data_IF_434178489935
#
_entry.id   IF_434178489935
#
_cell.length_a   1.000
_cell.length_b   1.000
_cell.length_c   1.000
_cell.angle_alpha   90.00
_cell.angle_beta   90.00
_cell.angle_gamma   90.00
#
_symmetry.space_group_name_H-M   'P 1'
#
loop_
_entity.id
_entity.type
_entity.pdbx_description
1 polymer ?
#
# COMPACT_ATOMS: atom_id res chain seq x y z
N UNK A 1 -4.58 7.09 -13.69
CA UNK A 1 -4.29 7.48 -15.07
C UNK A 1 -4.89 6.39 -15.57
N UNK A 2 -5.16 6.67 -17.32
CA UNK A 2 -5.45 5.51 -18.20
C UNK A 2 -4.53 5.06 -19.28
N UNK A 3 -4.36 3.65 -19.24
CA UNK A 3 -3.27 3.08 -20.65
C UNK A 3 -3.76 1.90 -20.84
N UNK A 4 -4.01 1.92 -22.34
CA UNK A 4 -4.71 1.15 -22.65
C UNK A 4 -6.00 0.66 -22.79
N UNK A 5 -6.90 1.52 -22.79
CA UNK A 5 -8.40 1.74 -21.66
C UNK A 5 -8.54 1.05 -20.51
N UNK A 6 -7.57 1.21 -19.83
CA UNK A 6 -7.29 0.60 -17.94
C UNK A 6 -6.74 1.43 -17.24
N UNK A 7 -7.40 1.77 -16.16
CA UNK A 7 -6.88 2.28 -15.40
C UNK A 7 -5.54 1.91 -14.59
N UNK A 8 -4.39 2.60 -14.44
CA UNK A 8 -3.25 2.01 -13.53
C UNK A 8 -3.00 3.16 -13.14
N UNK A 9 -1.75 3.09 -12.16
CA UNK A 9 -1.06 3.70 -11.19
C UNK A 9 0.35 3.69 -11.95
N UNK A 10 0.79 5.19 -11.83
CA UNK A 10 2.58 5.71 -12.09
C UNK A 10 3.02 6.32 -10.42
N UNK A 11 4.43 5.46 -11.01
CA UNK A 11 4.98 6.19 -9.60
C UNK A 11 6.24 7.09 -10.41
N UNK A 12 5.89 8.57 -9.72
CA UNK A 12 6.87 9.49 -10.66
C UNK A 12 7.28 10.32 -9.44
N UNK A 13 9.20 10.43 -9.44
CA UNK A 13 9.60 10.84 -8.70
C UNK A 13 9.72 11.91 -9.17
N UNK A 14 9.31 13.43 -7.92
CA UNK A 14 9.37 14.71 -7.92
C UNK A 14 10.57 15.38 -8.50
N UNK A 15 11.45 15.14 -8.14
CA UNK A 15 12.88 15.56 -8.37
C UNK A 15 13.46 15.31 -9.79
N UNK A 16 13.63 14.48 -10.20
CA UNK A 16 13.89 13.91 -11.39
C UNK A 16 12.53 13.89 -12.81
N UNK A 17 11.32 13.88 -11.90
CA UNK A 17 10.41 13.71 -13.08
C UNK A 17 10.51 12.11 -13.58
N UNK A 18 11.14 11.21 -13.24
CA UNK A 18 11.28 9.66 -13.55
C UNK A 18 10.10 9.01 -12.90
N UNK A 19 9.32 8.53 -13.88
CA UNK A 19 8.62 7.46 -13.83
C UNK A 19 9.71 6.27 -12.98
N UNK A 20 9.19 5.60 -12.72
CA UNK A 20 9.47 4.29 -11.45
C UNK A 20 8.82 2.86 -11.68
N UNK A 21 9.53 1.80 -12.36
CA UNK A 21 8.83 0.70 -12.23
C UNK A 21 8.12 0.57 -10.76
N UNK A 22 7.01 -0.38 -10.85
CA UNK A 22 6.46 -1.14 -10.37
C UNK A 22 6.48 -2.77 -10.12
N UNK A 23 7.38 -2.96 -9.57
CA UNK A 23 8.53 -4.13 -9.94
C UNK A 23 7.52 -5.79 -10.28
N UNK A 24 6.77 -5.66 -9.17
CA UNK A 24 5.59 -6.86 -8.89
C UNK A 24 4.39 -6.46 -9.83
N UNK A 25 4.08 -5.59 -10.35
CA UNK A 25 2.84 -5.19 -11.26
C UNK A 25 2.55 -5.07 -12.63
N UNK A 26 1.57 -6.20 -12.95
CA UNK A 26 2.38 -6.63 -14.69
C UNK A 26 1.23 -5.07 -15.33
N UNK A 27 1.93 -4.98 -16.44
CA UNK A 27 1.35 -3.48 -16.92
C UNK A 27 -0.07 -3.56 -17.55
N UNK A 28 -0.27 -4.90 -18.14
CA UNK A 28 -1.91 -4.98 -18.10
C UNK A 28 -2.76 -5.01 -16.97
N UNK A 29 -2.48 -5.05 -15.78
CA UNK A 29 -3.35 -5.05 -14.60
C UNK A 29 -3.65 -4.20 -14.38
N UNK A 30 -5.52 -3.62 -14.41
CA UNK A 30 -5.56 -2.38 -13.67
C UNK A 30 -4.86 -2.08 -12.23
N UNK A 31 -4.91 -0.85 -11.77
CA UNK A 31 -4.26 -0.56 -10.13
C UNK A 31 -5.30 0.68 -10.26
N UNK A 32 -5.32 1.07 -8.65
CA UNK A 32 -6.06 2.36 -8.09
C UNK A 32 -5.90 2.44 -6.92
N UNK A 33 -6.49 3.56 -6.54
CA UNK A 33 -6.30 3.87 -5.16
C UNK A 33 -5.36 3.88 -4.43
N UNK A 34 -3.81 4.38 -5.02
CA UNK A 34 -2.52 4.33 -4.48
C UNK A 34 -2.41 5.21 -2.80
N UNK A 35 -1.32 4.93 -2.30
CA UNK A 35 -1.32 5.49 -0.93
C UNK A 35 0.37 5.29 -0.72
N UNK A 36 1.17 6.32 -0.49
CA UNK A 36 2.32 6.41 -0.18
C UNK A 36 2.78 6.26 1.29
N UNK A 37 3.65 5.37 2.01
CA UNK A 37 3.99 6.52 2.84
C UNK A 37 5.26 7.23 3.06
N UNK A 38 5.49 8.06 4.22
CA UNK A 38 6.50 9.35 4.15
C UNK A 38 7.14 9.18 3.50
N UNK A 39 8.08 7.93 3.43
CA UNK A 39 9.37 8.61 2.84
C UNK A 39 8.71 7.50 1.32
N UNK A 40 8.15 6.89 1.00
CA UNK A 40 7.61 6.35 -0.22
C UNK A 40 8.11 5.15 -0.08
N UNK A 41 8.80 4.40 0.99
CA UNK A 41 8.94 3.34 1.26
C UNK A 41 8.06 2.19 0.89
N UNK A 42 6.42 2.68 1.46
CA UNK A 42 5.14 1.49 1.01
C UNK A 42 4.77 2.18 0.21
N UNK A 43 4.00 1.15 -0.80
CA UNK A 43 2.82 1.70 -1.47
C UNK A 43 2.27 1.00 -1.48
N UNK A 44 1.26 1.29 -1.29
CA UNK A 44 -0.17 0.26 -1.24
C UNK A 44 -1.48 0.65 -1.89
N UNK A 45 -1.83 -0.09 -2.66
CA UNK A 45 -3.01 0.32 -4.10
C UNK A 45 -4.05 -1.17 -4.17
N UNK A 46 -5.10 -0.95 -4.76
CA UNK A 46 -5.62 -2.20 -5.11
C UNK A 46 -5.43 -2.54 -6.73
N UNK A 47 -5.36 -3.67 -6.86
CA UNK A 47 -5.20 -4.16 -8.27
C UNK A 47 -6.14 -5.69 -8.07
N UNK A 48 -6.41 -5.17 -9.50
CA UNK A 48 -7.63 -5.58 -10.20
C UNK A 48 -6.79 -7.77 -10.74
N UNK A 49 -7.44 -9.09 -10.32
CA UNK A 49 -6.76 -9.42 -10.14
C UNK A 49 -8.10 -11.55 -10.37
N UNK A 50 -7.87 -11.68 -11.51
CA UNK A 50 -9.17 -12.87 -11.51
C UNK A 50 -10.66 -12.19 -11.46
N UNK A 51 -10.67 -10.89 -12.06
CA UNK A 51 -11.75 -10.46 -11.69
C UNK A 51 -12.49 -9.72 -10.50
N UNK A 52 -11.61 -10.35 -8.99
CA UNK A 52 -11.33 -9.10 -8.08
C UNK A 52 -10.62 -8.09 -7.75
N UNK A 53 -11.10 -7.27 -7.32
CA UNK A 53 -9.85 -6.68 -6.64
C UNK A 53 -9.27 -7.48 -5.30
N UNK A 54 -8.20 -7.03 -5.16
CA UNK A 54 -6.92 -7.45 -4.17
C UNK A 54 -6.62 -6.11 -3.50
N UNK A 55 -6.08 -6.13 -2.43
CA UNK A 55 -5.51 -4.49 -1.82
C UNK A 55 -4.14 -5.08 -1.41
N UNK A 56 -3.01 -5.14 -1.97
CA UNK A 56 -1.43 -5.66 -1.85
C UNK A 56 -0.83 -4.21 -1.81
N UNK A 57 0.14 -4.27 -0.61
CA UNK A 57 1.33 -3.35 -0.23
C UNK A 57 2.61 -3.74 -0.71
N UNK A 58 3.24 -2.97 -1.16
CA UNK A 58 5.07 -3.17 -2.04
C UNK A 58 5.98 -2.50 -1.21
N UNK A 59 6.82 -3.47 -0.65
CA UNK A 59 7.89 -2.56 0.06
C UNK A 59 9.19 -2.01 -0.78
N UNK A 60 9.11 -1.11 -1.08
CA UNK A 60 10.01 -0.26 -2.16
C UNK A 60 11.64 -0.80 -1.87
N UNK A 61 11.94 -0.48 -0.21
CA UNK A 61 13.53 -1.04 0.03
C UNK A 61 13.36 -2.25 -0.29
N UNK A 62 12.87 -3.67 0.18
CA UNK A 62 12.86 -4.93 -0.17
C UNK A 62 12.86 -5.24 -1.55
N UNK A 63 11.49 -4.88 -2.00
CA UNK A 63 10.98 -5.58 -2.89
C UNK A 63 10.02 -6.42 -3.14
N UNK A 64 9.35 -6.34 -1.77
CA UNK A 64 8.72 -7.12 -1.46
C UNK A 64 7.23 -7.02 -1.63
N UNK A 65 5.87 -7.43 -2.45
CA UNK A 65 4.52 -7.31 -2.42
C UNK A 65 4.46 -8.48 -1.21
N UNK A 66 3.03 -7.38 -0.24
CA UNK A 66 2.49 -8.06 0.91
C UNK A 66 1.17 -7.92 0.02
N UNK A 67 0.18 -9.06 -0.08
CA UNK A 67 -1.16 -8.96 -0.37
C UNK A 67 -1.91 -9.03 1.20
N UNK A 68 -2.98 -8.03 1.60
CA UNK A 68 -3.71 -8.09 2.41
C UNK A 68 -5.15 -8.84 2.02
N UNK A 69 -5.47 -9.68 2.63
CA UNK A 69 -6.07 -10.64 2.68
C UNK A 69 -7.26 -10.37 3.57
N UNK A 70 -8.74 -10.41 2.66
CA UNK A 70 -9.92 -10.15 3.24
C UNK A 70 -10.71 -11.54 3.39
N UNK A 71 -11.92 -11.49 4.06
CA UNK A 71 -12.47 -12.64 4.15
C UNK A 71 -13.29 -12.50 2.88
N UNK A 72 -14.35 -13.44 2.36
CA UNK A 72 -14.54 -13.67 1.34
C UNK A 72 -16.09 -12.91 1.29
N UNK A 73 -16.35 -11.85 0.25
CA UNK A 73 -17.67 -11.50 0.43
C UNK A 73 -17.46 -10.25 0.39
N UNK A 74 -16.23 -9.73 0.87
CA UNK A 74 -15.91 -8.28 0.87
C UNK A 74 -15.09 -7.75 -0.28
N UNK A 75 -15.85 -6.70 -0.72
CA UNK A 75 -15.38 -6.18 -1.73
C UNK A 75 -14.30 -4.73 -1.63
N UNK A 76 -13.21 -4.86 -1.75
CA UNK A 76 -11.91 -3.56 -1.54
C UNK A 76 -12.31 -2.15 -2.65
N UNK A 77 -13.21 -0.95 -2.08
CA UNK A 77 -13.28 -0.07 -2.76
C UNK A 77 -12.22 1.01 -2.82
N UNK A 78 -11.93 1.39 -1.73
CA UNK A 78 -10.78 2.45 -1.88
C UNK A 78 -9.74 2.03 -0.50
N UNK A 79 -8.47 2.46 -0.67
CA UNK A 79 -7.71 2.36 0.87
C UNK A 79 -6.76 3.60 0.99
N UNK A 80 -6.62 3.77 2.33
CA UNK A 80 -5.80 4.98 2.73
C UNK A 80 -4.75 4.42 3.82
N UNK A 81 -3.32 4.82 3.84
CA UNK A 81 -2.31 4.37 4.76
C UNK A 81 -1.88 5.44 5.51
N UNK A 82 -1.32 5.07 6.92
CA UNK A 82 -1.03 6.13 8.03
C UNK A 82 0.29 6.37 7.75
N UNK A 83 1.01 7.41 7.95
CA UNK A 83 2.08 7.59 7.13
C UNK A 83 3.69 6.97 7.46
N UNK A 84 3.72 6.32 8.34
CA UNK A 84 4.79 5.34 8.84
C UNK A 84 4.38 4.11 7.94
N UNK A 85 3.28 3.61 7.39
CA UNK A 85 3.18 2.29 7.15
C UNK A 85 2.64 1.08 7.53
N UNK A 86 2.30 1.75 9.08
CA UNK A 86 1.80 0.74 10.14
C UNK A 86 0.37 0.32 10.52
N UNK A 87 0.07 1.36 9.50
CA UNK A 87 -1.90 1.01 9.85
C UNK A 87 -2.44 1.35 8.13
N UNK A 88 -3.28 0.93 7.90
CA UNK A 88 -4.01 0.83 6.35
C UNK A 88 -5.88 0.46 6.99
N UNK A 89 -6.20 2.06 6.06
CA UNK A 89 -7.78 1.54 6.21
C UNK A 89 -8.44 1.09 4.85
N UNK A 90 -8.89 -0.05 4.40
CA UNK A 90 -9.94 -0.12 3.48
C UNK A 90 -11.16 -0.06 3.48
N UNK A 91 -11.71 0.92 2.87
CA UNK A 91 -12.96 0.93 2.65
C UNK A 91 -13.56 -0.45 1.82
N UNK A 92 -14.71 -1.44 2.28
CA UNK A 92 -14.99 -2.66 1.71
C UNK A 92 -16.55 -2.26 1.46
N UNK A 93 -17.11 -2.82 0.66
CA UNK A 93 -18.26 -2.93 0.28
C UNK A 93 -18.81 -4.67 0.54
N UNK A 94 -19.62 -4.58 1.81
CA UNK A 94 -20.34 -6.35 2.09
C UNK A 94 -21.57 -6.09 2.01
N UNK A 95 -22.43 -6.76 1.63
CA UNK A 95 -24.04 -7.27 1.65
C UNK A 95 -24.97 -5.84 1.20
N UNK A 96 -24.20 -5.11 0.92
CA UNK A 96 -24.96 -3.75 0.21
C UNK A 96 -25.18 -2.65 1.65
N UNK A 97 -23.42 -2.60 2.00
CA UNK A 97 -23.86 -1.72 3.00
C UNK A 97 -22.01 -1.72 2.80
N UNK A 98 -21.37 -0.22 3.05
CA UNK A 98 -20.02 -0.10 3.18
C UNK A 98 -19.13 -0.35 5.05
N UNK A 99 -18.05 -0.34 4.94
CA UNK A 99 -17.56 -0.19 6.19
C UNK A 99 -15.92 -0.04 5.95
N UNK A 100 -15.46 0.02 7.16
CA UNK A 100 -14.07 0.29 6.71
C UNK A 100 -13.13 -0.56 7.79
N UNK A 101 -12.43 -1.21 6.86
CA UNK A 101 -11.82 -2.57 7.93
C UNK A 101 -10.42 -1.81 8.21
N UNK A 102 -9.70 -2.04 9.35
CA UNK A 102 -8.44 -1.26 9.47
C UNK A 102 -7.46 -2.24 10.43
N UNK A 103 -6.36 -2.17 9.19
CA UNK A 103 -5.16 -3.18 9.17
C UNK A 103 -4.27 -2.78 9.99
N UNK A 104 -3.64 -3.75 11.32
CA UNK A 104 -2.39 -3.15 12.08
C UNK A 104 -0.98 -4.07 11.37
N UNK A 105 -0.45 -3.45 10.71
CA UNK A 105 0.73 -4.03 9.78
C UNK A 105 2.31 -4.03 10.51
N UNK A 106 1.82 -3.80 11.70
CA UNK A 106 3.23 -3.43 12.58
C UNK A 106 4.01 -4.77 12.82
N UNK A 107 3.37 -6.08 12.80
CA UNK A 107 3.60 -7.16 13.21
C UNK A 107 4.22 -7.48 12.05
N UNK A 108 4.29 -7.29 10.58
CA UNK A 108 4.25 -7.28 9.51
C UNK A 108 5.60 -6.65 8.27
N UNK A 109 5.63 -5.24 8.63
CA UNK A 109 6.38 -4.34 7.86
C UNK A 109 7.09 -3.21 9.16
N UNK A 110 8.39 -2.80 9.08
CA UNK A 110 8.84 -1.62 9.76
C UNK A 110 8.40 -0.36 9.26
N UNK A 111 8.36 0.37 10.52
CA UNK A 111 7.83 1.53 10.16
C UNK A 111 8.69 2.13 9.00
N UNK A 112 7.95 3.33 8.25
CA UNK A 112 8.82 4.09 7.78
C UNK A 112 8.95 5.70 8.17
N UNK A 113 9.87 5.78 8.61
CA UNK A 113 9.95 6.89 9.85
C UNK A 113 9.66 8.36 9.24
N UNK A 114 9.18 9.12 9.67
CA UNK A 114 9.12 10.77 8.95
C UNK A 114 10.60 11.02 8.67
N UNK A 115 10.86 11.81 7.83
CA UNK A 115 12.20 12.20 7.57
C UNK A 115 12.92 12.89 8.37
N UNK A 116 14.01 12.61 8.95
CA UNK A 116 15.26 12.67 9.65
C UNK A 116 15.06 12.03 10.95
N UNK A 117 14.06 10.80 11.50
CA UNK A 117 13.33 10.21 12.49
C UNK A 117 14.57 8.86 12.34
N UNK A 118 14.84 9.04 13.73
CA UNK A 118 15.97 7.96 13.69
C UNK A 118 14.80 6.53 14.42
N UNK A 119 15.26 5.48 13.81
CA UNK A 119 13.80 3.99 13.82
C UNK A 119 14.79 4.28 15.70
N UNK A 120 13.89 3.52 16.08
CA UNK A 120 14.25 3.22 17.77
C UNK A 120 14.42 1.46 17.53
N UNK A 121 15.43 1.46 17.52
CA UNK A 121 15.62 0.08 17.40
C UNK A 121 15.16 -0.50 18.20
N UNK A 122 14.74 -1.47 17.72
CA UNK A 122 14.02 -2.51 18.39
C UNK A 122 15.46 -2.80 19.61
N UNK A 123 15.68 -2.97 20.03
CA UNK A 123 16.66 -3.17 20.54
C UNK A 123 16.63 -1.83 21.70
N UNK A 124 16.71 -1.72 21.19
CA UNK A 124 17.10 -0.71 21.84
C UNK A 124 16.39 0.20 21.92
N UNK A 125 15.44 -0.33 21.93
CA UNK A 125 15.60 0.81 22.35
C UNK A 125 14.52 0.66 22.81
N UNK A 126 14.56 0.40 22.83
CA UNK A 126 13.44 0.81 23.20
C UNK A 126 13.05 1.34 24.06
N UNK A 127 13.87 1.62 24.25
CA UNK A 127 13.59 2.32 25.00
C UNK A 127 13.74 3.21 24.67
N UNK A 128 13.67 3.72 24.84
CA UNK A 128 13.08 4.35 24.68
C UNK A 128 13.22 4.93 25.66
N UNK A 129 13.28 5.04 26.03
CA UNK A 129 13.05 6.01 26.13
C UNK A 129 13.10 6.49 26.31
#
# INVERSE_FOLDING_TARGET
MERGGRTTVLLQERSSGRVLPLRHLRDHQPHSSPALSWNGRYLALLVQQGGRRQAVIEDRATGRLQPLLLPMGLEPRRLSLAPDGQRLALEVIAGGGQRVELFDLSGLLEPDLAPGQRQSGGGEGALQP
#
